data_IF_409506623777
#
_entry.id   IF_409506623777
#
_cell.length_a   1.000
_cell.length_b   1.000
_cell.length_c   1.000
_cell.angle_alpha   90.00
_cell.angle_beta   90.00
_cell.angle_gamma   90.00
#
_symmetry.space_group_name_H-M   'P 1'
#
loop_
_entity.id
_entity.type
_entity.pdbx_description
1 polymer ?
#
# COMPACT_ATOMS: atom_id res chain seq x y z
N UNK A 1 2.08 -12.80 -15.80
CA UNK A 1 2.46 -12.27 -14.21
C UNK A 1 1.12 -12.73 -13.71
N UNK A 2 0.97 -13.18 -12.36
CA UNK A 2 0.30 -13.34 -11.03
C UNK A 2 0.27 -12.59 -10.11
N UNK A 3 -0.53 -11.17 -9.61
CA UNK A 3 -0.40 -10.06 -9.31
C UNK A 3 -2.09 -10.77 -7.64
N UNK A 4 -1.31 -10.83 -6.79
CA UNK A 4 -2.53 -11.03 -5.91
C UNK A 4 -2.59 -10.06 -4.27
N UNK A 5 -4.13 -9.12 -3.81
CA UNK A 5 -3.68 -8.06 -3.30
C UNK A 5 -3.91 -9.10 -1.51
N UNK A 6 -2.76 -9.41 -0.87
CA UNK A 6 -2.85 -10.27 0.27
C UNK A 6 -3.90 -9.56 1.53
N UNK A 7 -3.52 -8.18 1.57
CA UNK A 7 -4.77 -7.31 2.22
C UNK A 7 -4.90 -5.99 1.49
N UNK A 8 -6.03 -5.15 2.05
CA UNK A 8 -5.98 -4.19 1.37
C UNK A 8 -7.03 -3.39 1.91
N UNK A 9 -6.83 -1.42 2.12
CA UNK A 9 -8.69 -0.99 3.03
C UNK A 9 -9.58 -1.48 2.46
N UNK A 10 -9.58 -1.60 0.85
CA UNK A 10 -11.05 -2.55 0.64
C UNK A 10 -11.80 -3.99 0.99
N UNK A 11 -10.48 -4.40 1.47
CA UNK A 11 -10.53 -6.06 2.22
C UNK A 11 -10.13 -5.87 3.49
N UNK A 12 -10.10 -4.52 4.35
CA UNK A 12 -11.11 -4.45 5.40
C UNK A 12 -9.92 -4.53 6.71
N UNK A 13 -8.71 -4.11 5.70
CA UNK A 13 -7.63 -3.54 6.78
C UNK A 13 -6.98 -2.70 6.05
N UNK A 14 -6.23 -1.65 6.95
CA UNK A 14 -4.91 -0.59 6.43
C UNK A 14 -3.73 -1.49 5.68
N UNK A 15 -3.68 -1.65 4.40
CA UNK A 15 -2.72 -2.14 3.67
C UNK A 15 -2.07 -2.03 2.39
N UNK A 16 -0.94 -2.42 1.86
CA UNK A 16 -1.29 -2.44 0.40
C UNK A 16 -0.14 -3.35 0.08
N UNK A 17 -0.44 -4.49 0.98
CA UNK A 17 0.51 -5.68 1.28
C UNK A 17 0.11 -6.72 -0.43
N UNK A 18 1.04 -6.20 -1.45
CA UNK A 18 0.83 -7.21 -2.56
C UNK A 18 2.05 -8.17 -2.77
N UNK A 19 1.38 -9.58 -3.20
CA UNK A 19 1.96 -10.76 -3.75
C UNK A 19 2.21 -10.54 -5.40
N UNK A 20 3.26 -10.98 -5.99
CA UNK A 20 3.21 -10.98 -7.42
C UNK A 20 4.47 -12.49 -7.29
N UNK A 21 4.18 -13.02 -8.49
CA UNK A 21 4.53 -14.29 -8.95
C UNK A 21 4.78 -14.27 -10.65
N UNK A 22 6.32 -13.85 -11.06
CA UNK A 22 6.51 -13.32 -12.81
C UNK A 22 6.61 -14.98 -12.89
N UNK A 23 6.91 -16.04 -12.38
CA UNK A 23 7.46 -17.53 -12.49
C UNK A 23 8.90 -17.57 -13.03
N UNK A 24 9.09 -16.61 -12.69
CA UNK A 24 10.86 -16.65 -12.56
C UNK A 24 11.43 -16.32 -10.72
N UNK A 25 10.90 -15.29 -10.40
CA UNK A 25 10.56 -14.56 -8.86
C UNK A 25 9.31 -14.66 -8.14
N UNK A 26 9.14 -15.11 -7.11
CA UNK A 26 7.86 -14.67 -6.49
C UNK A 26 8.60 -13.66 -5.17
N UNK A 27 7.34 -12.21 -5.22
CA UNK A 27 7.75 -11.20 -4.66
C UNK A 27 7.00 -10.88 -3.41
N UNK A 28 7.10 -10.64 -2.60
CA UNK A 28 5.84 -10.05 -1.47
C UNK A 28 6.23 -8.39 -1.31
N UNK A 29 5.24 -7.54 -1.76
CA UNK A 29 5.37 -6.02 -1.20
C UNK A 29 4.81 -5.75 -0.27
N UNK A 30 5.38 -4.94 1.09
CA UNK A 30 5.23 -4.50 2.03
C UNK A 30 4.06 -5.25 2.84
N UNK A 31 4.45 -6.10 3.34
CA UNK A 31 4.10 -7.36 4.24
C UNK A 31 3.79 -7.20 5.46
N UNK A 32 2.78 -6.35 5.66
CA UNK A 32 2.38 -5.22 6.58
C UNK A 32 0.58 -5.41 6.81
N UNK A 33 0.12 -4.93 7.74
CA UNK A 33 -1.46 -4.77 8.17
C UNK A 33 -1.30 -3.82 9.45
N UNK A 34 -2.51 -2.96 9.20
CA UNK A 34 -3.52 -2.48 10.33
C UNK A 34 -4.69 -2.12 10.50
N UNK A 35 -5.02 -1.96 11.87
CA UNK A 35 -6.14 -0.75 11.93
C UNK A 35 -5.67 0.49 12.11
N UNK A 36 -6.97 1.05 11.38
CA UNK A 36 -7.06 2.53 12.33
C UNK A 36 -7.53 2.78 13.73
N UNK A 37 -6.73 3.04 14.47
CA UNK A 37 -6.99 4.01 15.25
C UNK A 37 -8.03 4.19 16.35
N UNK A 38 -8.45 5.37 15.15
CA UNK A 38 -10.29 5.98 15.53
C UNK A 38 -10.93 6.66 14.43
N UNK A 39 -11.84 6.35 14.18
CA UNK A 39 -12.64 6.25 13.21
C UNK A 39 -14.25 6.93 13.41
N UNK A 40 -14.45 8.14 13.35
CA UNK A 40 -15.72 8.40 13.76
C UNK A 40 -15.98 8.73 15.39
N UNK A 41 -14.95 9.00 16.05
CA UNK A 41 -15.20 8.76 17.30
C UNK A 41 -15.36 7.33 18.43
N UNK A 42 -15.03 6.77 16.79
CA UNK A 42 -15.24 4.96 17.37
C UNK A 42 -13.93 4.14 16.71
N UNK A 43 -13.48 3.01 17.89
CA UNK A 43 -12.31 2.30 18.25
C UNK A 43 -12.52 1.11 17.17
N UNK A 44 -11.59 -0.03 16.59
CA UNK A 44 -11.84 -0.56 15.76
C UNK A 44 -12.69 -1.76 16.43
N UNK A 45 -13.75 -2.16 15.47
CA UNK A 45 -14.68 -3.15 15.71
C UNK A 45 -13.86 -4.59 16.01
N UNK A 46 -14.92 -5.66 16.48
CA UNK A 46 -13.95 -7.31 16.58
C UNK A 46 -14.08 -7.61 15.45
N UNK A 47 -15.18 -7.19 14.03
CA UNK A 47 -14.70 -7.53 13.48
C UNK A 47 -13.43 -7.22 12.26
N UNK A 48 -13.36 -6.25 12.43
CA UNK A 48 -11.90 -5.32 11.89
C UNK A 48 -10.47 -5.62 12.77
N UNK A 49 -10.99 -6.50 14.11
CA UNK A 49 -9.75 -7.17 14.19
C UNK A 49 -9.64 -8.70 13.42
N UNK A 50 -10.70 -9.22 13.43
CA UNK A 50 -10.79 -10.71 13.31
C UNK A 50 -10.71 -10.77 11.67
N UNK A 51 -10.41 -9.65 10.98
CA UNK A 51 -9.87 -9.65 9.68
C UNK A 51 -8.31 -9.36 9.64
N UNK A 52 -7.77 -8.50 10.40
CA UNK A 52 -6.47 -7.83 10.92
C UNK A 52 -5.85 -9.19 11.00
N UNK A 53 -6.55 -10.42 11.76
CA UNK A 53 -5.73 -11.64 11.94
C UNK A 53 -5.72 -12.43 10.63
N UNK A 54 -6.50 -12.62 10.09
CA UNK A 54 -6.78 -13.38 8.80
C UNK A 54 -6.06 -12.85 7.52
N UNK A 55 -5.81 -11.71 7.20
CA UNK A 55 -4.98 -11.00 6.63
C UNK A 55 -3.66 -11.13 7.03
N UNK A 56 -3.23 -10.63 8.53
CA UNK A 56 -1.33 -11.21 9.32
C UNK A 56 -1.35 -12.74 8.55
N UNK A 57 -1.87 -13.52 9.00
CA UNK A 57 -2.07 -15.14 8.57
C UNK A 57 -1.53 -15.48 7.50
N UNK A 58 -2.15 -14.40 6.33
CA UNK A 58 -2.26 -15.21 5.12
C UNK A 58 -1.11 -14.60 4.37
N UNK A 59 -1.20 -12.86 4.86
CA UNK A 59 1.01 -12.64 4.84
C UNK A 59 1.67 -12.82 5.44
N UNK A 60 2.00 -13.76 6.33
CA UNK A 60 3.28 -14.99 7.17
C UNK A 60 3.07 -15.72 6.09
N UNK A 61 1.95 -16.84 6.12
CA UNK A 61 2.33 -17.76 5.29
C UNK A 61 2.43 -17.59 3.52
N UNK A 62 2.11 -16.97 3.09
CA UNK A 62 2.69 -16.54 1.64
C UNK A 62 4.04 -15.67 2.11
N UNK A 63 4.76 -14.59 2.60
CA UNK A 63 5.55 -14.40 2.42
C UNK A 63 6.79 -15.66 2.62
N UNK A 64 6.30 -16.28 3.63
CA UNK A 64 7.45 -17.30 3.96
C UNK A 64 7.40 -18.68 2.75
N UNK A 65 6.83 -18.30 1.79
CA UNK A 65 7.31 -18.92 0.49
C UNK A 65 8.01 -18.22 -0.62
N UNK A 66 7.64 -17.13 -0.62
CA UNK A 66 8.40 -16.08 -1.24
C UNK A 66 9.41 -16.20 -1.37
N UNK A 67 10.49 -15.78 -2.51
CA UNK A 67 11.93 -15.65 -2.79
C UNK A 67 11.94 -13.97 -2.31
N UNK A 68 11.76 -13.21 -2.22
CA UNK A 68 12.15 -12.15 -2.17
C UNK A 68 11.01 -11.05 -1.44
N UNK A 69 11.39 -10.53 -0.77
CA UNK A 69 10.83 -9.10 0.00
C UNK A 69 10.94 -7.80 0.00
N UNK A 70 10.11 -7.26 -0.56
CA UNK A 70 10.72 -5.39 -0.72
C UNK A 70 9.45 -4.59 0.66
N UNK A 71 10.57 -3.51 1.13
CA UNK A 71 9.61 -2.80 1.69
C UNK A 71 9.69 -1.00 1.22
N UNK A 72 8.28 -0.72 1.24
CA UNK A 72 8.50 0.45 0.14
C UNK A 72 8.45 1.83 1.17
N UNK A 73 8.44 1.39 2.55
CA UNK A 73 8.63 2.42 3.29
C UNK A 73 7.82 1.81 5.20
N UNK A 74 8.38 2.43 6.36
CA UNK A 74 8.00 2.31 7.43
C UNK A 74 6.54 2.68 8.17
N UNK A 75 5.93 2.27 7.47
CA UNK A 75 4.30 2.42 8.51
C UNK A 75 4.30 1.04 8.64
N UNK A 76 3.16 0.48 9.76
CA UNK A 76 3.07 -0.48 10.16
C UNK A 76 1.89 -1.44 9.72
N UNK A 77 1.38 -0.24 8.76
CA UNK A 77 0.50 -1.09 7.87
C UNK A 77 1.30 -1.58 6.43
N UNK A 78 2.36 -1.79 6.39
CA UNK A 78 3.54 -1.94 5.44
C UNK A 78 4.47 -2.70 5.86
N UNK A 79 5.14 -3.06 7.18
CA UNK A 79 5.60 -3.61 7.81
C UNK A 79 4.93 -4.15 9.15
N UNK A 80 5.66 -5.55 9.61
CA UNK A 80 5.17 -6.21 10.95
C UNK A 80 6.13 -4.83 11.84
N UNK A 81 4.73 -4.92 13.11
CA UNK A 81 5.31 -4.41 14.54
C UNK A 81 6.45 -4.67 15.51
N UNK A 82 6.70 -4.23 16.06
CA UNK A 82 7.99 -4.39 17.07
C UNK A 82 7.47 -5.95 17.66
N UNK A 83 6.96 -5.84 18.31
CA UNK A 83 6.12 -7.03 19.08
C UNK A 83 5.58 -8.32 18.64
N UNK A 84 5.58 -8.45 16.57
CA UNK A 84 4.99 -9.29 16.17
C UNK A 84 5.98 -10.10 15.66
N UNK A 85 5.76 -11.66 15.23
CA UNK A 85 6.73 -12.84 15.20
C UNK A 85 6.74 -12.50 13.47
N UNK A 86 8.08 -12.48 13.35
CA UNK A 86 8.83 -11.75 12.19
C UNK A 86 9.73 -13.22 11.67
N UNK A 87 9.22 -14.54 12.35
CA UNK A 87 9.72 -15.75 12.14
C UNK A 87 9.70 -16.37 10.42
N UNK A 88 8.67 -15.86 10.06
CA UNK A 88 8.77 -16.18 8.45
C UNK A 88 9.58 -15.56 7.56
N UNK A 89 10.22 -14.31 8.18
CA UNK A 89 10.75 -13.49 7.58
C UNK A 89 12.67 -14.41 7.45
N UNK A 90 12.64 -15.78 8.18
CA UNK A 90 13.80 -16.25 8.28
C UNK A 90 14.85 -16.42 7.06
N UNK A 91 16.11 -15.82 7.20
CA UNK A 91 16.54 -16.09 5.79
C UNK A 91 16.44 -15.56 4.60
N UNK A 92 15.41 -14.68 4.36
CA UNK A 92 14.70 -14.04 3.21
C UNK A 92 16.07 -12.59 3.03
N UNK A 93 16.04 -12.57 1.79
CA UNK A 93 16.86 -11.67 0.91
C UNK A 93 15.58 -10.50 1.25
N UNK A 94 15.83 -8.88 1.81
CA UNK A 94 14.54 -8.43 2.07
C UNK A 94 15.16 -6.95 1.47
N UNK A 95 14.68 -6.18 0.06
CA UNK A 95 14.64 -4.57 -0.12
C UNK A 95 14.34 -3.54 0.35
N UNK A 96 14.76 -2.93 0.47
CA UNK A 96 14.06 -1.87 2.09
C UNK A 96 14.44 -0.20 1.24
N UNK A 97 13.62 0.36 1.48
CA UNK A 97 13.55 2.09 1.34
C UNK A 97 14.84 2.44 2.33
N UNK A 98 15.29 3.38 1.83
CA UNK A 98 16.80 3.50 2.61
C UNK A 98 16.09 4.16 3.84
N UNK A 99 16.79 3.44 4.90
CA UNK A 99 16.76 3.79 6.56
C UNK A 99 17.59 5.06 7.26
N UNK A 100 18.04 6.01 6.24
CA UNK A 100 18.95 6.90 6.85
C UNK A 100 18.70 8.14 5.79
N UNK A 101 18.50 7.97 4.48
CA UNK A 101 18.73 9.44 3.36
C UNK A 101 17.40 9.27 3.10
N UNK A 102 16.71 10.50 3.05
CA UNK A 102 15.50 11.05 2.88
C UNK A 102 14.45 10.32 3.73
N UNK A 103 14.20 10.35 4.42
CA UNK A 103 13.63 9.99 5.84
C UNK A 103 13.32 10.52 7.03
N UNK A 104 12.10 10.56 7.13
CA UNK A 104 11.77 11.10 8.28
C UNK A 104 12.17 10.76 10.09
N UNK A 105 11.88 11.58 11.11
CA UNK A 105 11.91 10.50 12.15
C UNK A 105 11.40 9.95 12.75
N UNK A 106 9.95 9.79 12.42
CA UNK A 106 9.53 8.18 12.75
C UNK A 106 9.51 7.32 12.19
N UNK A 107 9.51 6.89 10.69
CA UNK A 107 10.33 6.02 9.48
C UNK A 107 11.33 5.67 9.45
N UNK A 108 12.58 6.86 10.41
CA UNK A 108 13.82 6.18 11.41
C UNK A 108 13.88 5.29 12.06
N UNK A 109 12.95 5.69 13.35
CA UNK A 109 12.41 4.59 14.41
C UNK A 109 12.27 3.52 13.78
N UNK A 110 11.46 3.44 12.86
CA UNK A 110 10.69 2.26 13.03
C UNK A 110 11.43 1.84 12.04
N UNK A 111 12.40 1.91 10.96
CA UNK A 111 13.21 1.59 10.25
C UNK A 111 14.36 0.41 11.23
N UNK A 112 14.96 1.53 12.05
CA UNK A 112 15.79 0.42 13.33
C UNK A 112 15.15 -0.27 13.80
N UNK A 113 14.06 -0.32 14.36
CA UNK A 113 13.40 -1.81 14.99
C UNK A 113 13.23 -2.65 13.95
N UNK A 114 12.77 -2.71 12.67
CA UNK A 114 12.75 -3.49 11.61
C UNK A 114 13.90 -4.14 11.43
N UNK A 115 15.13 -2.88 11.40
CA UNK A 115 16.21 -4.05 10.90
C UNK A 115 16.40 -4.59 11.78
N UNK A 116 16.29 -4.49 13.17
CA UNK A 116 16.68 -5.61 14.60
C UNK A 116 16.40 -6.81 14.05
N UNK A 117 14.57 -6.93 13.82
CA UNK A 117 14.00 -7.88 13.57
C UNK A 117 14.59 -8.90 12.84
N UNK A 118 14.73 -8.33 12.01
CA UNK A 118 15.82 -8.61 10.37
C UNK A 118 16.53 -9.76 10.41
N UNK A 119 17.52 -8.62 11.29
CA UNK A 119 18.94 -9.83 11.65
C UNK A 119 19.01 -10.15 12.52
N UNK A 120 17.60 -10.78 13.48
CA UNK A 120 17.20 -11.39 15.00
C UNK A 120 17.01 -12.94 13.69
N UNK A 121 16.00 -12.67 13.07
CA UNK A 121 15.93 -13.89 11.81
C UNK A 121 16.64 -13.95 11.14
N UNK A 122 17.88 -13.67 10.51
CA UNK A 122 18.86 -14.06 9.33
C UNK A 122 18.51 -13.24 8.34
N UNK A 123 18.07 -12.04 7.91
CA UNK A 123 17.68 -12.04 6.93
C UNK A 123 19.17 -11.34 6.64
N UNK A 124 19.02 -11.10 4.91
CA UNK A 124 19.94 -10.54 3.92
C UNK A 124 18.83 -9.10 3.65
N UNK A 125 19.68 -7.64 3.71
CA UNK A 125 18.92 -6.93 3.48
C UNK A 125 19.95 -5.67 2.17
N UNK A 126 18.77 -5.05 1.30
CA UNK A 126 19.64 -4.34 0.35
C UNK A 126 18.81 -3.24 0.40
N UNK A 127 19.13 -1.80 -0.14
CA UNK A 127 18.66 -0.56 -0.39
C UNK A 127 17.78 -0.70 -1.58
N UNK A 128 16.65 -0.29 -2.27
CA UNK A 128 15.74 -0.23 -2.96
C UNK A 128 16.25 1.15 -3.76
N UNK A 129 16.72 1.90 -2.96
CA UNK A 129 16.36 3.61 -3.93
C UNK A 129 17.58 4.40 -4.89
N UNK A 130 15.94 4.23 -6.16
CA UNK A 130 17.05 4.13 -7.49
C UNK A 130 17.74 2.89 -8.33
N UNK A 131 17.84 1.88 -7.32
CA UNK A 131 18.13 0.33 -7.59
C UNK A 131 17.55 -0.21 -8.99
N UNK A 132 17.82 -1.40 -9.54
CA UNK A 132 17.33 -2.04 -10.12
C UNK A 132 17.63 -3.81 -9.75
N UNK A 133 17.22 -4.59 -9.97
CA UNK A 133 17.80 -5.61 -9.87
C UNK A 133 16.75 -6.41 -11.37
N UNK A 134 17.70 -7.69 -11.88
CA UNK A 134 16.94 -9.01 -12.45
C UNK A 134 17.53 -10.11 -12.41
N UNK A 135 16.52 -10.88 -12.30
CA UNK A 135 16.04 -12.45 -11.69
C UNK A 135 15.85 -13.09 -13.19
N UNK A 136 16.23 -14.14 -13.78
CA UNK A 136 15.75 -14.50 -15.25
C UNK A 136 15.17 -13.81 -16.15
N UNK A 137 14.21 -13.66 -16.81
CA UNK A 137 13.51 -12.64 -17.67
C UNK A 137 12.92 -11.57 -16.53
N UNK A 138 12.26 -11.34 -15.46
CA UNK A 138 11.97 -10.80 -14.80
C UNK A 138 13.24 -9.16 -14.41
N UNK A 139 12.78 -7.93 -14.24
CA UNK A 139 13.35 -6.70 -14.10
C UNK A 139 12.56 -6.36 -12.88
N UNK A 140 12.77 -6.15 -12.00
CA UNK A 140 12.36 -4.64 -10.80
C UNK A 140 13.24 -3.64 -10.83
N UNK A 141 12.45 -3.03 -10.61
CA UNK A 141 13.30 -1.88 -10.52
C UNK A 141 12.59 -0.68 -9.56
N UNK A 142 13.60 0.10 -8.66
CA UNK A 142 13.01 1.03 -7.60
C UNK A 142 13.08 2.51 -8.43
N UNK A 143 12.04 3.42 -7.79
CA UNK A 143 12.03 5.08 -8.22
C UNK A 143 13.16 5.59 -7.27
N UNK A 144 13.58 6.60 -7.03
CA UNK A 144 14.33 7.11 -6.61
C UNK A 144 13.92 7.72 -5.41
N UNK A 145 13.68 7.41 -3.77
CA UNK A 145 12.96 8.61 -2.91
C UNK A 145 11.88 9.24 -3.65
N UNK A 146 10.49 9.24 -3.15
CA UNK A 146 9.93 10.26 -3.52
C UNK A 146 8.73 10.35 -1.82
N UNK A 147 8.26 11.97 -2.13
CA UNK A 147 7.42 12.38 -0.99
C UNK A 147 6.61 11.07 -0.87
N UNK A 148 6.16 10.80 0.76
CA UNK A 148 4.95 10.47 1.22
C UNK A 148 4.11 11.03 0.96
N UNK A 149 3.27 11.74 0.00
CA UNK A 149 2.20 12.61 -0.02
C UNK A 149 2.84 13.66 -0.41
N UNK A 150 1.91 14.41 0.11
CA UNK A 150 1.80 16.00 -0.36
C UNK A 150 2.69 16.56 0.39
N UNK A 151 3.35 16.10 0.99
CA UNK A 151 4.75 16.88 2.02
C UNK A 151 6.36 16.47 2.83
N UNK A 152 7.01 17.04 2.41
CA UNK A 152 8.67 15.99 2.77
C UNK A 152 8.39 15.84 4.41
N UNK A 153 7.87 16.15 5.43
CA UNK A 153 7.38 16.06 6.57
C UNK A 153 6.79 14.24 6.84
N UNK A 154 6.10 14.08 5.93
CA UNK A 154 5.19 13.02 5.97
C UNK A 154 6.55 11.76 5.83
N UNK A 155 7.97 12.16 5.40
CA UNK A 155 8.82 11.57 4.49
C UNK A 155 8.75 11.03 3.15
N UNK A 156 9.23 10.21 2.94
CA UNK A 156 9.48 9.51 1.29
C UNK A 156 9.29 7.55 1.59
N UNK A 157 9.03 7.78 0.41
CA UNK A 157 8.71 6.35 0.18
C UNK A 157 9.05 5.83 -1.22
N UNK A 158 9.77 4.71 -2.16
CA UNK A 158 9.55 4.46 -3.12
C UNK A 158 8.80 3.48 -3.99
N UNK A 159 9.10 3.65 -5.09
CA UNK A 159 8.17 3.07 -6.03
C UNK A 159 8.23 1.69 -6.62
N UNK A 160 8.22 0.63 -7.29
CA UNK A 160 8.39 -0.46 -7.33
C UNK A 160 7.69 -0.43 -8.74
N UNK A 161 8.77 -1.27 -9.78
CA UNK A 161 8.31 -1.64 -11.00
C UNK A 161 8.71 -3.36 -11.22
N UNK A 162 7.74 -4.11 -11.55
CA UNK A 162 8.32 -5.26 -12.07
C UNK A 162 7.69 -5.68 -13.35
N UNK A 163 8.53 -6.19 -13.95
CA UNK A 163 8.29 -6.39 -15.39
C UNK A 163 9.32 -7.52 -15.96
N UNK A 164 8.16 -8.17 -16.87
CA UNK A 164 8.41 -9.34 -17.90
C UNK A 164 8.24 -9.15 -19.11
N UNK A 165 8.86 -10.01 -20.14
CA UNK A 165 8.96 -9.94 -21.52
C UNK A 165 7.46 -9.33 -22.04
N UNK A 166 6.23 -9.55 -21.75
CA UNK A 166 5.12 -8.71 -22.08
C UNK A 166 3.90 -8.12 -21.28
N UNK A 167 4.58 -8.03 -19.65
CA UNK A 167 3.54 -7.52 -18.61
C UNK A 167 4.27 -6.60 -17.82
N UNK A 168 3.77 -5.50 -17.68
CA UNK A 168 4.73 -4.45 -16.42
C UNK A 168 3.52 -4.15 -15.15
N UNK A 169 3.97 -4.12 -14.34
CA UNK A 169 3.12 -4.14 -13.29
C UNK A 169 3.99 -2.90 -12.29
N UNK A 170 3.14 -1.38 -11.61
CA UNK A 170 3.81 -0.17 -11.18
C UNK A 170 3.12 -0.46 -9.97
N UNK A 171 3.47 -0.75 -8.40
CA UNK A 171 3.53 0.06 -7.51
C UNK A 171 3.80 1.16 -6.59
N UNK A 172 2.87 2.13 -6.55
CA UNK A 172 3.27 3.86 -6.12
C UNK A 172 3.55 3.53 -4.51
N UNK A 173 3.45 2.24 -3.70
CA UNK A 173 3.18 2.93 -2.22
C UNK A 173 2.08 4.26 -2.06
N UNK A 174 2.72 4.61 -0.63
CA UNK A 174 1.68 5.77 -0.14
C UNK A 174 2.28 7.19 -0.73
N UNK A 175 1.83 7.96 -1.73
CA UNK A 175 1.85 8.93 -2.53
C UNK A 175 0.77 10.09 -2.65
N UNK A 176 -0.31 9.56 -1.79
CA UNK A 176 -1.86 10.18 -1.73
C UNK A 176 -2.09 10.37 -2.80
N UNK A 177 -2.61 9.42 -4.26
CA UNK A 177 -2.81 9.77 -5.74
C UNK A 177 -2.13 10.21 -6.25
N UNK A 178 -0.14 10.75 -6.33
CA UNK A 178 -0.18 11.62 -7.15
C UNK A 178 -0.13 13.04 -7.31
N UNK A 179 -0.13 13.46 -5.90
CA UNK A 179 0.22 15.03 -6.13
C UNK A 179 1.13 15.92 -6.59
N UNK A 180 2.29 15.10 -6.38
CA UNK A 180 3.63 16.02 -6.68
C UNK A 180 4.22 15.25 -8.09
N UNK A 181 4.80 15.81 -9.09
CA UNK A 181 5.27 15.74 -10.59
C UNK A 181 6.49 14.59 -10.23
N UNK A 182 6.89 14.50 -9.00
CA UNK A 182 8.32 13.37 -9.05
C UNK A 182 7.37 12.07 -8.66
N UNK A 183 6.50 11.87 -8.40
CA UNK A 183 5.49 10.48 -7.91
C UNK A 183 5.35 9.80 -9.60
N UNK A 184 4.48 10.68 -10.77
CA UNK A 184 4.09 9.88 -11.82
C UNK A 184 5.24 9.57 -12.32
N UNK A 185 6.91 10.82 -12.40
CA UNK A 185 7.64 10.75 -13.60
C UNK A 185 8.49 8.77 -14.12
N UNK A 186 8.37 8.37 -12.56
CA UNK A 186 8.22 7.04 -12.81
C UNK A 186 7.43 6.06 -13.27
N UNK A 187 6.30 6.36 -13.05
CA UNK A 187 5.22 5.20 -13.57
C UNK A 187 5.31 5.65 -15.29
N UNK A 188 5.08 6.83 -15.76
CA UNK A 188 5.34 7.12 -17.39
C UNK A 188 6.39 6.41 -18.04
N UNK A 189 7.99 6.38 -17.13
CA UNK A 189 8.96 5.99 -17.71
C UNK A 189 8.86 4.50 -18.01
N UNK A 190 8.20 3.67 -16.97
CA UNK A 190 7.96 2.40 -17.18
C UNK A 190 6.88 1.51 -17.85
N UNK A 191 5.72 2.47 -18.45
CA UNK A 191 4.83 2.60 -18.86
C UNK A 191 3.70 1.04 -18.35
N UNK A 192 3.58 1.19 -17.34
CA UNK A 192 2.84 -0.65 -16.90
C UNK A 192 1.69 -0.29 -17.39
N UNK A 193 1.17 -1.86 -17.56
CA UNK A 193 0.41 -2.04 -17.91
C UNK A 193 -0.91 -2.49 -16.78
N UNK A 194 -0.38 -2.46 -15.63
CA UNK A 194 -0.73 -2.73 -13.87
C UNK A 194 -0.55 -1.57 -13.24
N UNK A 195 -1.58 -0.55 -12.82
CA UNK A 195 -0.70 0.18 -11.82
C UNK A 195 -1.62 0.10 -10.05
N UNK A 196 -1.03 -0.22 -9.30
CA UNK A 196 -1.42 -0.02 -7.93
C UNK A 196 -1.22 1.09 -6.99
N UNK A 197 -1.98 2.23 -7.06
CA UNK A 197 -1.82 3.09 -6.41
C UNK A 197 -2.91 3.17 -4.77
N UNK A 198 -2.75 4.04 -3.93
CA UNK A 198 -2.90 4.45 -2.46
C UNK A 198 -4.57 5.36 -3.04
N UNK A 199 -4.32 6.47 -4.12
CA UNK A 199 -5.25 6.70 -4.28
C UNK A 199 -5.39 8.31 -3.72
N UNK A 200 -6.63 9.48 -3.81
CA UNK A 200 -5.92 10.43 -3.11
C UNK A 200 -6.64 10.37 -1.83
N UNK A 201 -6.12 10.77 -0.67
CA UNK A 201 -6.15 11.29 0.72
C UNK A 201 -7.67 11.92 1.16
N UNK A 202 -8.71 11.30 0.37
CA UNK A 202 -10.15 12.20 0.50
C UNK A 202 -10.38 12.25 1.75
N UNK A 203 -10.65 11.42 2.52
CA UNK A 203 -11.30 11.45 4.01
C UNK A 203 -10.82 12.47 4.59
N UNK A 204 -9.79 13.33 4.51
CA UNK A 204 -9.02 13.99 4.97
C UNK A 204 -9.11 15.50 4.54
N UNK A 205 -9.95 15.81 3.75
CA UNK A 205 -10.35 16.97 2.60
C UNK A 205 -10.73 18.05 3.73
N UNK A 206 -10.26 18.94 2.60
CA UNK A 206 -10.23 20.40 4.07
C UNK A 206 -9.38 20.05 5.44
N UNK A 207 -8.82 19.46 5.57
CA UNK A 207 -7.82 19.27 6.86
C UNK A 207 -6.09 19.17 6.07
N UNK A 208 -5.27 18.01 6.36
CA UNK A 208 -4.60 17.50 5.97
C UNK A 208 -4.48 17.14 4.49
N UNK A 209 -5.47 17.48 3.46
CA UNK A 209 -5.34 17.31 2.28
C UNK A 209 -5.80 18.43 1.90
N UNK A 210 -5.65 19.40 0.90
CA UNK A 210 -6.49 20.48 0.43
C UNK A 210 -7.35 19.76 -0.99
N UNK A 211 -8.21 21.03 -1.37
CA UNK A 211 -8.81 20.99 -2.61
C UNK A 211 -7.73 21.02 -3.89
N UNK A 212 -7.17 22.07 -3.57
CA UNK A 212 -5.53 21.76 -4.25
C UNK A 212 -4.63 20.37 -4.84
N UNK A 213 -4.52 19.92 -3.84
CA UNK A 213 -4.07 18.49 -3.74
C UNK A 213 -4.97 17.25 -4.36
N UNK A 214 -6.42 17.76 -4.30
CA UNK A 214 -6.98 16.79 -4.61
C UNK A 214 -7.29 17.21 -6.47
N UNK A 215 -7.77 18.02 -7.04
CA UNK A 215 -7.12 18.98 -7.89
C UNK A 215 -6.00 18.48 -8.58
N UNK A 216 -4.68 18.38 -8.26
CA UNK A 216 -3.29 18.13 -8.49
C UNK A 216 -3.48 16.65 -8.74
N UNK A 217 -4.15 15.57 -7.68
CA UNK A 217 -3.77 14.14 -7.52
C UNK A 217 -4.81 14.05 -8.62
N UNK A 218 -5.66 13.88 -9.27
CA UNK A 218 -6.83 13.86 -10.19
C UNK A 218 -6.17 14.07 -11.57
N UNK A 219 -5.52 15.32 -11.91
CA UNK A 219 -4.74 15.67 -13.47
C UNK A 219 -3.63 14.81 -13.15
N UNK A 220 -2.56 14.80 -12.30
CA UNK A 220 -1.38 13.98 -12.45
C UNK A 220 -2.17 12.14 -12.59
N UNK A 221 -2.73 11.80 -12.19
CA UNK A 221 -3.67 10.44 -12.40
C UNK A 221 -4.20 10.06 -13.99
N UNK A 222 -4.92 11.33 -14.55
CA UNK A 222 -5.43 11.25 -15.38
C UNK A 222 -4.29 11.59 -17.04
N UNK A 223 -3.42 12.69 -16.53
CA UNK A 223 -1.71 12.39 -16.70
C UNK A 223 -1.24 11.17 -17.05
N UNK A 224 -1.18 10.58 -16.22
CA UNK A 224 -0.13 8.86 -16.21
C UNK A 224 -1.26 8.16 -16.71
N UNK A 225 -2.64 8.39 -17.03
CA UNK A 225 -3.56 7.12 -17.93
C UNK A 225 -3.44 7.50 -19.55
N UNK A 226 -3.61 8.74 -19.50
CA UNK A 226 -3.06 9.45 -20.69
C UNK A 226 -1.73 8.95 -21.55
N UNK A 227 -0.91 8.88 -20.70
CA UNK A 227 0.56 8.77 -21.44
C UNK A 227 0.86 7.47 -21.00
N UNK A 228 0.27 6.37 -20.46
CA UNK A 228 0.87 5.20 -20.27
C UNK A 228 0.20 4.33 -20.75
N UNK A 229 -1.47 4.79 -20.80
CA UNK A 229 -2.93 3.93 -21.18
C UNK A 229 -2.80 2.27 -20.55
N UNK A 230 -2.81 2.54 -19.44
CA UNK A 230 -2.65 1.09 -18.90
C UNK A 230 -3.81 0.33 -18.73
N UNK A 231 -3.92 -0.98 -18.84
CA UNK A 231 -4.99 -1.77 -18.67
C UNK A 231 -6.12 -1.55 -17.52
N UNK A 232 -5.09 -1.61 -16.22
CA UNK A 232 -5.85 -1.45 -14.68
C UNK A 232 -5.17 -0.15 -13.86
N UNK A 233 -6.11 0.26 -13.55
CA UNK A 233 -5.69 1.51 -12.51
C UNK A 233 -6.44 0.77 -11.19
N UNK A 234 -5.49 0.75 -10.28
CA UNK A 234 -6.39 -0.02 -8.69
C UNK A 234 -5.80 1.30 -8.33
N UNK A 235 -7.03 1.69 -7.34
CA UNK A 235 -7.23 2.76 -6.17
C UNK A 235 -7.57 2.46 -5.37
N UNK A 236 -6.62 1.96 -4.23
CA UNK A 236 -7.21 2.00 -2.13
C UNK A 236 -6.92 2.13 -1.54
N UNK A 237 -5.91 1.72 -0.16
CA UNK A 237 -5.64 2.12 0.56
C UNK A 237 -6.06 3.72 1.01
N UNK A 238 -5.65 4.53 0.71
CA UNK A 238 -5.65 6.09 1.40
C UNK A 238 -7.68 6.58 0.65
N UNK A 239 -7.48 6.30 -0.69
CA UNK A 239 -9.09 6.50 -1.67
C UNK A 239 -10.06 5.61 -0.35
N UNK A 240 -9.92 4.42 -0.36
CA UNK A 240 -11.48 3.97 0.22
C UNK A 240 -11.62 4.08 1.85
N UNK A 241 -10.66 4.88 2.40
CA UNK A 241 -11.10 5.14 3.80
C UNK A 241 -12.14 6.63 3.53
N UNK A 242 -12.63 6.74 2.53
CA UNK A 242 -13.48 7.82 2.29
C UNK A 242 -14.87 7.21 1.56
N UNK A 243 -16.02 6.97 2.30
CA UNK A 243 -16.83 6.04 2.39
C UNK A 243 -17.55 6.36 0.59
N UNK A 244 -17.23 8.00 0.49
CA UNK A 244 -17.87 8.99 -1.01
C UNK A 244 -17.05 9.06 -1.84
N UNK A 245 -15.28 7.86 -1.92
CA UNK A 245 -14.79 8.19 -2.85
C UNK A 245 -15.10 7.96 -4.10
N UNK A 246 -16.01 7.32 -4.80
CA UNK A 246 -16.93 7.20 -6.21
C UNK A 246 -16.78 8.43 -6.81
N UNK A 247 -17.23 9.07 -5.92
CA UNK A 247 -17.96 11.03 -6.20
C UNK A 247 -16.71 11.45 -6.27
N UNK A 248 -15.52 11.44 -5.82
CA UNK A 248 -14.50 12.31 -5.21
C UNK A 248 -13.58 11.85 -6.65
N UNK A 249 -13.79 10.89 -7.28
CA UNK A 249 -12.67 10.49 -8.65
C UNK A 249 -13.83 10.20 -9.82
N UNK A 250 -15.14 10.48 -9.61
CA UNK A 250 -15.86 10.24 -10.92
C UNK A 250 -15.60 10.70 -12.49
N UNK A 251 -14.65 12.13 -11.93
CA UNK A 251 -14.09 12.55 -13.48
C UNK A 251 -13.21 11.55 -13.64
N UNK A 252 -12.27 11.27 -13.14
CA UNK A 252 -11.02 10.43 -13.39
C UNK A 252 -11.74 8.79 -13.66
N UNK A 253 -12.28 8.24 -13.30
CA UNK A 253 -13.28 7.04 -13.89
C UNK A 253 -13.78 7.34 -15.23
N UNK A 254 -14.28 8.45 -15.38
CA UNK A 254 -15.02 8.53 -16.95
C UNK A 254 -13.77 8.43 -18.21
N UNK A 255 -13.09 9.76 -17.32
CA UNK A 255 -11.74 9.97 -18.48
C UNK A 255 -10.70 8.52 -18.67
N UNK A 256 -10.63 7.54 -17.75
CA UNK A 256 -10.09 6.32 -17.71
C UNK A 256 -10.78 5.71 -18.94
N UNK A 257 -12.21 5.29 -18.72
CA UNK A 257 -12.55 4.44 -19.82
C UNK A 257 -12.30 4.68 -21.15
N UNK A 258 -12.40 6.47 -21.43
CA UNK A 258 -12.45 6.74 -22.44
C UNK A 258 -11.14 6.00 -23.06
N UNK A 259 -10.27 5.92 -22.21
CA UNK A 259 -8.90 5.26 -23.10
C UNK A 259 -8.53 3.76 -22.83
N UNK A 260 -9.79 3.25 -22.35
CA UNK A 260 -9.95 1.87 -22.18
C UNK A 260 -9.68 1.41 -21.05
N UNK A 261 -8.78 2.30 -19.75
CA UNK A 261 -8.31 1.84 -18.62
C UNK A 261 -9.12 1.51 -17.69
N UNK A 262 -9.50 0.47 -17.31
CA UNK A 262 -10.10 0.10 -16.15
C UNK A 262 -9.73 0.09 -14.64
N UNK A 263 -10.32 1.66 -13.82
CA UNK A 263 -9.93 2.07 -12.45
C UNK A 263 -11.14 0.77 -11.81
N UNK A 264 -10.51 0.30 -10.44
CA UNK A 264 -10.99 -0.29 -9.64
C UNK A 264 -10.12 -0.26 -7.96
N UNK A 265 -10.77 -0.92 -7.32
CA UNK A 265 -10.05 -1.54 -5.93
C UNK A 265 -9.26 -2.38 -6.27
N UNK A 266 -8.79 -2.85 -5.01
CA UNK A 266 -8.06 -4.34 -4.59
C UNK A 266 -8.91 -5.43 -4.69
N UNK A 267 -10.39 -5.39 -3.77
CA UNK A 267 -11.22 -6.19 -3.69
C UNK A 267 -12.15 -6.73 -5.36
N UNK A 268 -11.91 -5.53 -6.09
CA UNK A 268 -12.88 -5.86 -7.75
C UNK A 268 -11.63 -6.65 -8.12
N UNK A 269 -10.30 -6.06 -7.98
CA UNK A 269 -9.56 -6.52 -9.25
C UNK A 269 -9.27 -8.25 -8.51
N UNK A 270 -9.32 -8.59 -7.24
CA UNK A 270 -9.06 -10.12 -6.57
C UNK A 270 -10.38 -10.67 -7.22
N UNK A 271 -11.79 -10.04 -7.47
CA UNK A 271 -13.03 -10.88 -7.52
C UNK A 271 -13.18 -10.92 -6.18
N UNK A 272 -12.79 -10.39 -4.74
CA UNK A 272 -13.31 -10.99 -3.41
C UNK A 272 -14.11 -9.70 -3.13
N UNK A 273 -15.15 -9.95 -2.02
CA UNK A 273 -16.26 -8.83 -1.38
C UNK A 273 -15.31 -7.75 -1.25
N UNK A 274 -15.90 -6.58 -1.47
CA UNK A 274 -15.70 -4.99 -1.15
C UNK A 274 -16.13 -5.09 0.27
N UNK A 275 -15.35 -4.95 1.31
CA UNK A 275 -15.24 -4.85 2.61
C UNK A 275 -14.40 -3.63 3.45
N UNK A 276 -15.06 -2.50 2.97
CA UNK A 276 -14.05 -1.23 4.00
C UNK A 276 -14.15 -1.16 5.12
N UNK A 277 -14.32 -2.02 5.67
CA UNK A 277 -14.40 -1.92 7.28
C UNK A 277 -14.43 -0.73 8.02
N UNK A 278 -13.39 -0.05 7.99
CA UNK A 278 -12.76 1.22 8.89
C UNK A 278 -13.55 2.19 8.23
N UNK A 279 -14.07 2.45 6.77
CA UNK A 279 -14.63 3.16 6.04
C UNK A 279 -16.27 3.11 6.56
N UNK A 280 -16.42 1.95 6.96
CA UNK A 280 -18.29 1.46 7.56
C UNK A 280 -18.29 1.43 8.72
N UNK A 281 -17.25 1.93 9.68
CA UNK A 281 -16.80 1.68 10.92
C UNK A 281 -18.17 1.64 12.00
N UNK A 282 -19.12 3.21 11.02
CA UNK A 282 -20.38 3.37 12.07
C UNK A 282 -21.54 2.94 11.59
N UNK A 283 -21.61 2.25 10.55
CA UNK A 283 -22.47 1.38 10.06
C UNK A 283 -22.16 -0.27 10.71
N UNK A 284 -20.96 -0.07 10.75
CA UNK A 284 -20.35 -1.84 11.90
C UNK A 284 -21.00 -1.73 13.09
N UNK A 285 -20.88 -0.61 14.08
CA UNK A 285 -21.27 -0.26 15.07
C UNK A 285 -23.12 -0.53 15.13
N UNK A 286 -23.27 0.33 14.46
CA UNK A 286 -25.35 -0.02 14.00
C UNK A 286 -25.67 -1.29 13.84
N UNK A 287 -25.22 -1.75 13.26
CA UNK A 287 -25.88 -3.35 12.94
C UNK A 287 -25.00 -4.48 13.10
N UNK A 288 -23.93 -4.08 13.95
CA UNK A 288 -23.07 -5.09 14.96
C UNK A 288 -23.08 -4.89 16.70
N UNK A 289 -23.50 -4.39 17.26
CA UNK A 289 -24.00 -4.06 18.78
C UNK A 289 -22.19 -4.40 19.50
N UNK A 290 -21.07 -3.56 20.13
CA UNK A 290 -20.30 -4.75 20.98
C UNK A 290 -20.86 -4.20 22.27
N UNK A 291 -20.32 -5.50 23.06
CA UNK A 291 -20.37 -5.14 24.99
C UNK A 291 -19.44 -3.79 25.01
N UNK A 292 -20.40 -3.45 26.39
CA UNK A 292 -20.31 -2.28 27.30
C UNK A 292 -18.25 -2.25 27.71
N UNK A 293 -17.80 -4.03 27.45
CA UNK A 293 -16.20 -3.86 28.12
C UNK A 293 -14.79 -3.92 26.86
N UNK A 294 -15.85 -3.93 25.71
CA UNK A 294 -15.09 -4.34 24.31
C UNK A 294 -13.83 -3.00 24.41
N UNK A 295 -12.86 -3.60 24.23
CA UNK A 295 -11.25 -2.75 24.20
C UNK A 295 -10.38 -3.39 23.20
N UNK A 296 -9.92 -2.76 22.04
CA UNK A 296 -8.77 -3.73 22.02
C UNK A 296 -8.00 -3.47 22.18
N UNK A 297 -6.90 -4.19 22.01
CA UNK A 297 -5.59 -3.81 22.82
C UNK A 297 -4.85 -2.65 22.09
N UNK A 298 -4.18 -1.76 22.86
CA UNK A 298 -3.74 -0.56 22.66
C UNK A 298 -3.02 -0.69 21.01
N UNK A 299 -1.78 -1.40 21.68
CA UNK A 299 -0.70 -2.07 20.71
C UNK A 299 -1.42 -2.27 19.51
N UNK A 300 -2.56 -2.87 19.07
CA UNK A 300 -2.84 -3.17 17.94
C UNK A 300 -3.54 -2.52 16.81
N UNK A 301 -3.36 -1.39 17.34
CA UNK A 301 -3.64 0.19 16.37
C UNK A 301 -3.51 1.37 16.25
N UNK A 302 -2.16 1.58 17.66
CA UNK A 302 -1.73 2.68 17.47
C UNK A 302 -0.37 2.95 17.41
N UNK A 303 -0.31 4.06 15.98
CA UNK A 303 0.96 4.13 15.45
C UNK A 303 2.20 4.79 16.03
N UNK A 304 2.54 4.27 16.96
CA UNK A 304 3.53 4.91 18.27
C UNK A 304 4.79 4.52 17.37
#
# INVERSE_FOLDING_TARGET
MLVRLLAADSLGTRSMCTFVDTGDVSVVIDPGAALGPWRYGLKPHPKEVKRLEEHKAEIASLTSKADLVIVTHYHYDHIPRPYEDVSWLKGKMVIIKDPENNINFSQRSRARLFLEQLRKVGCKVSIADGGDIRIGTTSIKFSKAVQHGNSPKLGYVVEVCISTSGECLVHTSDVEGLVEDQQLSFIIDNKPDTIICDGPMTYMLGSRFTENDLEKSISNLMKVVASCRPAVLVLDHHLIRDISWRDRINKLMVYAESFGTRVCTAATLSGLSYEPLEAMRRKLYESFPVDEGWNVKANEYEDV
#
